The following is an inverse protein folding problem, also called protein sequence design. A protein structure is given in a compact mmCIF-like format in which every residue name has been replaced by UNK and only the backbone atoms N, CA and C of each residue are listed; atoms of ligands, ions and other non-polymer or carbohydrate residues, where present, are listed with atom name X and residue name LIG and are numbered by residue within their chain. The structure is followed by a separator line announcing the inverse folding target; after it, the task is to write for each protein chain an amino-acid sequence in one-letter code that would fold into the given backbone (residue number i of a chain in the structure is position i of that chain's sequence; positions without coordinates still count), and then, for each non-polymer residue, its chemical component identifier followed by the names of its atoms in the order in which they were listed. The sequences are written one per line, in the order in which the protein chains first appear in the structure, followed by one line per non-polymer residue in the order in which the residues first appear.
data_IF_418989659667
#
_entry.id   IF_418989659667
#
_cell.length_a   1.000
_cell.length_b   1.000
_cell.length_c   1.000
_cell.angle_alpha   90.00
_cell.angle_beta   90.00
_cell.angle_gamma   90.00
#
_symmetry.space_group_name_H-M   'P 1'
#
loop_
_entity.id
_entity.type
_entity.pdbx_description
1 polymer ?
#
# COMPACT_ATOMS: atom_id res chain seq x y z
N UNK A 1 -64.65 30.96 18.73
CA UNK A 1 -63.97 29.79 19.31
C UNK A 1 -63.74 28.69 17.89
N UNK A 2 -63.35 29.36 17.28
CA UNK A 2 -62.58 28.19 15.49
C UNK A 2 -61.28 28.82 15.45
N UNK A 3 -60.99 30.07 16.28
CA UNK A 3 -59.85 29.95 15.81
C UNK A 3 -58.49 29.66 16.38
N UNK A 4 -59.15 29.07 18.09
CA UNK A 4 -57.62 28.40 19.38
C UNK A 4 -58.11 26.98 18.74
N UNK A 5 -58.90 26.93 18.03
CA UNK A 5 -59.16 25.21 17.56
C UNK A 5 -58.30 25.12 16.05
N UNK A 6 -57.84 26.21 15.83
CA UNK A 6 -56.80 26.25 14.13
C UNK A 6 -55.09 26.01 14.56
N UNK A 7 -55.53 27.02 15.89
CA UNK A 7 -54.38 27.18 16.09
C UNK A 7 -53.62 25.92 16.99
N UNK A 8 -54.42 25.06 17.82
CA UNK A 8 -53.74 24.17 18.63
C UNK A 8 -53.66 22.48 17.42
N UNK A 9 -54.59 22.83 16.12
CA UNK A 9 -53.85 21.41 15.05
C UNK A 9 -53.04 22.47 14.78
N UNK A 10 -52.94 23.11 14.21
CA UNK A 10 -51.29 23.72 13.79
C UNK A 10 -50.01 23.06 14.58
N UNK A 11 -50.66 23.10 15.77
CA UNK A 11 -49.41 23.13 16.87
C UNK A 11 -49.02 21.37 16.85
N UNK A 12 -50.53 20.62 16.70
CA UNK A 12 -50.03 19.59 16.93
C UNK A 12 -49.25 19.06 15.67
N UNK A 13 -49.83 19.40 14.21
CA UNK A 13 -49.34 18.89 13.00
C UNK A 13 -47.77 19.44 13.42
N UNK A 14 -47.71 20.33 13.55
CA UNK A 14 -45.77 21.15 13.87
C UNK A 14 -45.14 20.02 14.67
N UNK A 15 -46.11 19.69 15.91
CA UNK A 15 -44.57 18.36 16.76
C UNK A 15 -44.89 17.12 15.80
N UNK A 16 -45.84 17.00 15.58
CA UNK A 16 -46.16 15.32 14.32
C UNK A 16 -44.82 15.49 13.14
N UNK A 17 -44.30 16.74 12.72
CA UNK A 17 -43.56 16.66 11.48
C UNK A 17 -42.22 16.66 11.88
N UNK A 18 -41.97 17.48 13.42
CA UNK A 18 -41.03 17.50 14.44
C UNK A 18 -40.36 16.42 14.70
N UNK A 19 -41.57 15.32 15.28
CA UNK A 19 -40.83 13.72 15.38
C UNK A 19 -40.91 13.04 14.51
N UNK A 20 -41.23 13.38 13.25
CA UNK A 20 -40.83 12.46 12.09
C UNK A 20 -39.34 12.98 11.55
N UNK A 21 -39.04 14.30 11.45
CA UNK A 21 -37.68 14.13 11.01
C UNK A 21 -37.01 13.93 12.34
N UNK A 22 -36.91 13.92 13.69
CA UNK A 22 -36.34 13.81 14.47
C UNK A 22 -35.96 12.07 14.54
N UNK A 23 -37.15 11.43 14.11
CA UNK A 23 -36.74 9.56 13.82
C UNK A 23 -36.22 9.38 12.62
N UNK A 24 -36.53 10.07 11.40
CA UNK A 24 -35.30 10.32 10.41
C UNK A 24 -34.12 9.82 10.46
N UNK A 25 -33.80 11.18 11.35
CA UNK A 25 -32.22 11.38 11.47
C UNK A 25 -32.05 10.52 12.72
N UNK A 26 -32.55 9.49 13.61
CA UNK A 26 -32.32 8.70 14.15
C UNK A 26 -31.82 7.01 13.39
N UNK A 27 -32.93 7.08 12.20
CA UNK A 27 -32.42 5.81 11.46
C UNK A 27 -31.51 5.75 10.29
N UNK A 28 -30.56 7.05 10.12
CA UNK A 28 -29.45 7.44 9.15
C UNK A 28 -28.32 6.85 9.80
N UNK A 29 -28.22 6.89 11.59
CA UNK A 29 -27.10 6.14 11.68
C UNK A 29 -27.43 5.15 12.23
N UNK A 30 -27.43 4.04 11.36
CA UNK A 30 -27.24 2.14 11.16
C UNK A 30 -25.69 2.17 11.44
N UNK A 31 -24.43 1.97 12.15
CA UNK A 31 -23.75 1.37 12.63
C UNK A 31 -23.15 1.06 11.39
N UNK A 32 -22.81 1.30 10.46
CA UNK A 32 -22.12 0.55 9.07
C UNK A 32 -21.41 -0.13 9.57
N UNK A 33 -22.08 -2.00 9.80
CA UNK A 33 -20.77 -3.06 10.11
C UNK A 33 -20.01 -3.20 9.13
N UNK A 34 -19.46 -2.90 8.26
CA UNK A 34 -19.11 -2.88 7.15
C UNK A 34 -18.15 -1.94 6.36
N UNK A 35 -17.02 -2.78 5.99
CA UNK A 35 -16.19 -1.50 5.53
C UNK A 35 -15.23 -2.32 4.17
N UNK A 36 -14.80 -1.13 3.17
CA UNK A 36 -14.28 -1.41 2.17
C UNK A 36 -12.41 -0.80 2.26
N UNK A 37 -12.03 -1.89 2.53
CA UNK A 37 -10.39 -1.82 2.30
C UNK A 37 -9.50 -2.01 1.08
N UNK A 38 -9.34 -1.05 0.49
CA UNK A 38 -8.58 -1.11 -1.10
C UNK A 38 -7.54 -0.33 -1.04
N UNK A 39 -6.66 -0.99 -1.97
CA UNK A 39 -5.45 -0.46 -2.47
C UNK A 39 -4.16 -1.16 -3.01
N UNK A 40 -2.94 -0.96 -2.27
CA UNK A 40 -1.68 -1.97 -2.66
C UNK A 40 -2.02 -3.30 -2.53
N UNK A 41 -1.46 -3.68 -3.71
CA UNK A 41 -1.29 -5.08 -4.02
C UNK A 41 -0.20 -5.40 -3.57
N UNK A 42 1.01 -4.47 -2.77
CA UNK A 42 1.92 -5.17 -1.71
C UNK A 42 1.14 -5.36 -0.40
N UNK A 43 0.14 -4.46 0.12
CA UNK A 43 -0.27 -5.17 1.27
C UNK A 43 -1.68 -5.90 1.38
N UNK A 44 -1.63 -6.35 0.67
CA UNK A 44 -3.07 -7.31 0.18
C UNK A 44 -3.20 -8.36 1.08
N UNK A 45 -2.01 -9.40 1.35
CA UNK A 45 -2.01 -10.25 2.02
C UNK A 45 -1.95 -10.07 3.48
N UNK A 46 -1.64 -8.57 4.07
CA UNK A 46 -1.32 -8.00 5.49
C UNK A 46 -2.53 -7.63 5.98
N UNK A 47 -3.33 -6.77 4.64
CA UNK A 47 -4.67 -6.52 4.73
C UNK A 47 -5.31 -7.38 5.42
N UNK A 48 -5.59 -8.61 3.94
CA UNK A 48 -6.54 -9.43 4.94
C UNK A 48 -6.27 -10.29 5.65
N UNK A 49 -5.20 -10.48 6.59
CA UNK A 49 -4.45 -10.54 7.63
C UNK A 49 -5.25 -10.31 8.97
N UNK A 50 -5.11 -8.94 8.46
CA UNK A 50 -5.80 -8.13 9.64
C UNK A 50 -7.42 -8.42 9.53
N UNK A 51 -7.99 -8.26 8.67
CA UNK A 51 -9.43 -8.60 8.42
C UNK A 51 -9.45 -9.67 8.67
N UNK A 52 -9.33 -10.75 8.44
CA UNK A 52 -9.59 -11.52 8.98
C UNK A 52 -9.37 -12.38 10.11
N UNK A 53 -7.99 -12.00 11.19
CA UNK A 53 -8.26 -11.72 12.58
C UNK A 53 -8.66 -10.61 13.30
N UNK A 54 -9.16 -9.41 13.20
CA UNK A 54 -10.53 -8.63 13.52
C UNK A 54 -11.53 -8.98 13.20
N UNK A 55 -12.17 -9.83 12.29
CA UNK A 55 -13.59 -10.78 12.21
C UNK A 55 -13.60 -11.69 13.14
N UNK A 56 -12.98 -12.81 13.21
CA UNK A 56 -13.00 -13.76 14.22
C UNK A 56 -13.13 -13.52 15.68
N UNK A 57 -12.86 -12.08 15.83
CA UNK A 57 -13.10 -11.40 17.01
C UNK A 57 -14.29 -10.62 17.09
N UNK A 58 -14.98 -10.32 16.29
CA UNK A 58 -16.16 -9.14 15.53
C UNK A 58 -16.78 -9.74 14.69
N UNK A 59 -17.64 -11.08 15.21
CA UNK A 59 -18.23 -12.01 13.93
C UNK A 59 -19.56 -10.85 12.98
N UNK A 60 -19.58 -9.88 13.61
CA UNK A 60 -21.15 -8.70 13.06
C UNK A 60 -19.88 -7.95 12.39
N UNK A 61 -18.74 -7.85 12.14
CA UNK A 61 -18.26 -7.01 11.47
C UNK A 61 -18.10 -7.47 10.29
N UNK A 62 -17.93 -6.80 9.18
CA UNK A 62 -17.53 -7.28 7.70
C UNK A 62 -16.46 -6.57 6.74
N UNK A 63 -15.31 -7.07 6.65
CA UNK A 63 -14.08 -6.18 6.25
C UNK A 63 -13.67 -6.56 4.61
N UNK A 64 -14.25 -6.21 3.56
CA UNK A 64 -13.59 -6.45 2.64
C UNK A 64 -12.09 -6.17 2.07
N UNK A 65 -11.27 -6.60 2.02
CA UNK A 65 -10.16 -6.33 1.28
C UNK A 65 -9.70 -6.28 -0.06
N UNK A 66 -9.20 -5.33 -0.72
CA UNK A 66 -8.88 -5.86 -2.56
C UNK A 66 -7.67 -4.86 -2.86
N UNK A 67 -7.18 -5.36 -3.53
CA UNK A 67 -5.84 -4.87 -4.30
C UNK A 67 -6.13 -4.34 -5.39
N UNK A 68 -4.97 -3.71 -6.54
CA UNK A 68 -4.94 -2.79 -8.00
C UNK A 68 -4.55 -2.07 -7.79
N UNK A 69 -3.22 -1.85 -6.20
CA UNK A 69 -2.39 -0.59 -6.57
C UNK A 69 -2.81 0.66 -5.79
N UNK A 70 -1.65 1.38 -5.45
CA UNK A 70 -2.04 2.20 -4.02
C UNK A 70 -2.48 3.24 -4.69
N UNK A 71 -2.29 3.87 -6.27
CA UNK A 71 -3.37 4.41 -7.05
C UNK A 71 -4.62 4.30 -7.07
N UNK A 72 -4.57 3.30 -7.18
CA UNK A 72 -6.23 2.73 -7.45
C UNK A 72 -7.33 2.80 -5.78
N UNK A 73 -6.37 2.67 -4.85
CA UNK A 73 -6.61 2.79 -3.53
C UNK A 73 -7.31 4.42 -2.80
N UNK A 74 -6.16 5.22 -3.66
CA UNK A 74 -6.30 6.22 -3.53
C UNK A 74 -7.50 7.01 -3.95
N UNK A 75 -7.41 6.61 -5.08
CA UNK A 75 -8.47 7.46 -6.02
C UNK A 75 -10.13 6.75 -5.85
N UNK A 76 -10.23 5.62 -5.38
CA UNK A 76 -11.56 5.02 -4.39
C UNK A 76 -11.44 5.42 -3.35
N UNK A 77 -10.77 5.85 -2.43
CA UNK A 77 -11.33 6.59 -1.13
C UNK A 77 -11.35 8.38 -1.67
N UNK A 78 -10.81 8.88 -2.91
CA UNK A 78 -11.48 10.19 -3.62
C UNK A 78 -12.53 10.26 -3.78
N UNK A 79 -12.93 9.14 -4.30
CA UNK A 79 -14.46 9.01 -4.87
C UNK A 79 -15.21 8.83 -3.74
N UNK A 80 -14.93 8.15 -2.55
CA UNK A 80 -15.86 7.23 -1.74
C UNK A 80 -16.26 6.40 -2.01
N UNK A 81 -15.79 5.39 -2.62
CA UNK A 81 -15.90 4.14 -3.06
C UNK A 81 -15.23 3.18 -2.59
N UNK A 82 -14.42 3.51 -1.13
CA UNK A 82 -13.75 2.54 -0.21
C UNK A 82 -13.70 3.68 0.76
N UNK A 83 -13.40 2.87 2.25
CA UNK A 83 -13.52 3.55 3.85
C UNK A 83 -12.04 3.96 4.11
N UNK A 84 -11.08 2.79 3.52
CA UNK A 84 -9.92 2.94 3.86
C UNK A 84 -8.90 2.59 2.75
N UNK A 85 -8.07 3.51 2.13
CA UNK A 85 -6.65 3.16 1.50
C UNK A 85 -6.00 2.71 1.58
N UNK A 86 -5.77 1.75 1.20
CA UNK A 86 -3.82 1.07 1.42
C UNK A 86 -2.98 1.39 0.14
N UNK A 87 -1.79 2.17 1.21
CA UNK A 87 -0.66 2.46 0.44
C UNK A 87 0.49 2.39 0.62
N UNK A 88 1.51 1.91 -0.49
CA UNK A 88 2.62 1.81 -0.28
C UNK A 88 3.83 2.88 -1.15
N UNK A 89 2.93 4.03 -0.81
CA UNK A 89 3.95 5.36 -0.66
C UNK A 89 3.17 6.53 -0.49
N UNK A 90 3.67 7.57 0.04
CA UNK A 90 2.92 8.55 0.13
C UNK A 90 2.02 9.12 -0.88
N UNK A 91 0.72 10.27 -0.16
CA UNK A 91 -0.15 10.50 -1.44
C UNK A 91 0.52 11.51 -2.40
N UNK A 92 0.40 11.96 -3.01
CA UNK A 92 0.76 13.10 -3.96
C UNK A 92 0.29 14.23 -3.81
N UNK A 93 0.82 15.54 -4.04
CA UNK A 93 0.02 16.61 -3.81
C UNK A 93 -1.16 17.14 -4.64
N UNK A 94 -1.03 16.54 -6.18
CA UNK A 94 -1.99 16.36 -7.00
C UNK A 94 -3.43 15.52 -6.68
N UNK A 95 -2.99 14.11 -5.83
CA UNK A 95 -4.23 13.74 -5.44
C UNK A 95 -5.14 14.40 -3.84
N UNK A 96 -3.91 14.76 -2.94
CA UNK A 96 -4.47 15.61 -1.94
C UNK A 96 -5.55 16.57 -2.49
N UNK A 97 -4.95 17.65 -3.56
CA UNK A 97 -5.58 18.82 -4.22
C UNK A 97 -7.11 17.84 -4.98
N UNK A 98 -7.02 17.31 -5.31
CA UNK A 98 -8.02 16.46 -6.02
C UNK A 98 -9.31 15.81 -5.04
N UNK A 99 -9.06 15.39 -3.66
CA UNK A 99 -9.55 15.03 -2.49
C UNK A 99 -10.23 16.13 -1.95
N UNK A 100 -9.49 17.40 -1.36
CA UNK A 100 -9.96 18.48 -1.37
C UNK A 100 -11.25 19.47 -1.93
N UNK A 101 -11.27 19.10 -3.11
CA UNK A 101 -11.63 19.78 -3.96
C UNK A 101 -13.29 18.79 -4.14
N UNK A 102 -13.07 17.40 -3.50
CA UNK A 102 -14.65 16.28 -3.36
C UNK A 102 -14.89 16.78 -2.26
N UNK A 103 -14.36 17.49 -1.38
CA UNK A 103 -14.76 17.53 0.33
C UNK A 103 -14.29 16.23 0.96
N UNK A 104 -13.19 15.89 0.68
CA UNK A 104 -12.46 14.42 0.95
C UNK A 104 -10.98 15.10 1.97
N UNK A 105 -10.78 15.20 2.90
CA UNK A 105 -9.29 15.40 3.57
C UNK A 105 -8.72 14.43 4.10
N UNK A 106 -8.12 13.71 3.26
CA UNK A 106 -7.31 12.18 3.56
C UNK A 106 -6.14 12.23 4.61
N UNK A 107 -6.60 11.20 5.26
CA UNK A 107 -5.83 11.24 7.17
C UNK A 107 -4.86 10.43 6.62
N UNK A 108 -3.21 10.30 6.97
CA UNK A 108 -2.75 9.62 6.74
C UNK A 108 -2.24 8.83 8.13
N UNK A 109 -2.11 7.40 7.84
CA UNK A 109 -1.87 6.36 8.73
C UNK A 109 -0.88 5.30 8.91
N UNK A 110 0.57 5.38 9.46
CA UNK A 110 1.34 4.69 8.93
C UNK A 110 0.99 3.53 10.12
N UNK A 111 0.74 2.03 9.01
CA UNK A 111 0.48 1.10 9.44
C UNK A 111 1.70 -0.10 9.58
N UNK A 112 2.20 0.21 9.16
CA UNK A 112 4.19 -0.82 9.34
C UNK A 112 5.31 -0.11 8.14
N UNK A 113 6.09 -0.91 8.30
CA UNK A 113 7.28 -0.26 7.20
C UNK A 113 7.73 -1.58 6.24
N UNK A 114 7.86 -1.32 5.44
CA UNK A 114 8.51 -2.67 4.14
C UNK A 114 10.39 -2.47 3.62
N UNK A 115 10.64 -3.08 3.63
CA UNK A 115 12.05 -3.61 2.41
C UNK A 115 11.50 -3.84 1.43
N UNK A 116 11.76 -2.94 0.22
CA UNK A 116 11.40 -3.36 -1.12
C UNK A 116 12.71 -4.36 -1.58
N UNK A 117 12.47 -5.31 -1.42
CA UNK A 117 13.38 -6.36 -2.20
C UNK A 117 13.40 -6.53 -3.67
N UNK A 118 14.60 -6.62 -3.56
CA UNK A 118 15.27 -6.63 -5.32
C UNK A 118 15.74 -8.25 -5.66
N UNK A 119 14.68 -9.07 -6.52
CA UNK A 119 14.75 -10.72 -6.59
C UNK A 119 15.36 -10.78 -7.60
N UNK A 120 16.41 -12.26 -7.58
CA UNK A 120 16.33 -12.89 -9.24
C UNK A 120 16.36 -14.27 -8.66
N UNK A 121 16.20 -15.54 -10.24
CA UNK A 121 16.14 -16.74 -9.69
C UNK A 121 17.62 -17.26 -8.56
N UNK A 122 17.11 -17.90 -8.15
CA UNK A 122 18.23 -18.85 -6.96
C UNK A 122 19.54 -19.49 -7.76
N UNK A 123 18.93 -19.52 -9.38
CA UNK A 123 20.01 -19.97 -10.24
C UNK A 123 21.16 -18.98 -10.67
N UNK A 124 20.36 -17.57 -10.45
CA UNK A 124 21.44 -16.07 -11.07
C UNK A 124 22.47 -16.21 -9.85
N UNK A 125 24.13 -15.39 -10.57
CA UNK A 125 24.72 -15.91 -9.50
C UNK A 125 25.41 -14.54 -8.83
N UNK A 126 24.49 -13.34 -9.61
CA UNK A 126 24.40 -12.15 -8.72
C UNK A 126 23.79 -12.13 -7.80
N UNK A 127 24.63 -11.62 -6.57
CA UNK A 127 23.58 -11.55 -5.10
C UNK A 127 24.22 -10.24 -4.53
N UNK A 128 24.78 -9.12 -5.02
CA UNK A 128 24.61 -7.83 -4.68
C UNK A 128 24.67 -6.96 -6.18
N UNK A 129 23.92 -5.70 -5.47
CA UNK A 129 24.07 -4.72 -6.74
C UNK A 129 23.65 -2.90 -5.40
N UNK A 130 24.46 -2.20 -6.38
CA UNK A 130 24.37 -0.92 -5.95
C UNK A 130 22.91 -0.31 -5.97
N UNK A 131 22.85 0.54 -5.90
CA UNK A 131 21.32 1.53 -6.08
C UNK A 131 21.49 2.20 -7.51
N UNK A 132 22.56 2.70 -7.62
CA UNK A 132 23.23 3.05 -8.71
C UNK A 132 23.22 1.89 -10.09
N UNK A 133 23.71 0.83 -10.04
CA UNK A 133 23.61 -0.66 -10.77
C UNK A 133 22.00 -0.89 -11.19
N UNK A 134 21.19 -0.78 -10.16
CA UNK A 134 19.84 -1.12 -10.29
C UNK A 134 19.31 -0.01 -11.14
N UNK A 135 19.68 1.59 -10.87
CA UNK A 135 18.64 2.47 -11.51
C UNK A 135 19.68 2.46 -13.30
N UNK A 136 20.34 2.21 -13.66
CA UNK A 136 21.13 1.35 -14.92
C UNK A 136 20.56 0.32 -15.30
N UNK A 137 19.97 -0.84 -14.72
CA UNK A 137 19.67 -2.15 -15.38
C UNK A 137 17.95 -1.21 -15.26
N UNK A 138 17.47 -1.11 -14.81
CA UNK A 138 15.98 -1.11 -14.75
C UNK A 138 15.59 0.44 -15.60
N UNK A 139 16.87 0.91 -16.42
CA UNK A 139 16.58 2.31 -17.05
C UNK A 139 16.85 1.65 -18.87
N UNK A 140 17.48 0.23 -18.89
CA UNK A 140 18.03 -0.36 -19.99
C UNK A 140 18.93 -0.03 -20.52
N UNK A 141 20.41 0.74 -19.47
CA UNK A 141 21.58 1.17 -19.38
C UNK A 141 22.16 0.25 -19.25
N UNK A 142 21.90 -1.19 -18.78
CA UNK A 142 22.66 -2.13 -18.42
C UNK A 142 21.78 -3.02 -18.96
N UNK A 143 21.82 -4.15 -19.88
CA UNK A 143 20.93 -5.29 -20.93
C UNK A 143 21.44 -6.49 -20.04
N UNK A 144 22.85 -6.79 -19.68
CA UNK A 144 23.31 -8.12 -19.54
C UNK A 144 24.05 -8.45 -18.49
N UNK A 145 23.70 -9.36 -18.03
CA UNK A 145 24.01 -9.69 -16.15
C UNK A 145 25.34 -9.65 -16.41
N UNK A 146 26.47 -9.65 -17.36
CA UNK A 146 27.79 -10.12 -17.42
C UNK A 146 28.31 -8.09 -16.92
N UNK A 147 27.62 -7.68 -17.37
CA UNK A 147 27.92 -6.19 -16.92
C UNK A 147 27.87 -5.86 -15.32
N UNK A 148 27.31 -6.62 -14.76
CA UNK A 148 27.08 -6.77 -13.11
C UNK A 148 27.76 -8.14 -12.39
N UNK A 149 28.43 -8.71 -13.26
CA UNK A 149 29.39 -10.20 -12.73
C UNK A 149 28.31 -11.57 -13.12
N UNK A 150 27.67 -11.29 -13.84
CA UNK A 150 26.58 -12.35 -13.95
C UNK A 150 27.34 -13.18 -15.25
N UNK A 151 25.88 -14.13 -15.78
CA UNK A 151 26.50 -15.04 -16.99
C UNK A 151 26.40 -13.84 -18.06
N UNK A 152 26.79 -14.49 -19.40
CA UNK A 152 26.62 -13.25 -20.36
C UNK A 152 24.92 -13.73 -21.24
N UNK A 153 23.85 -13.24 -20.53
CA UNK A 153 22.62 -13.30 -20.88
C UNK A 153 21.76 -12.69 -20.75
N UNK A 154 21.33 -12.00 -21.67
CA UNK A 154 20.22 -10.85 -21.82
C UNK A 154 18.84 -10.78 -20.31
N UNK A 155 19.41 -9.36 -19.82
CA UNK A 155 18.50 -9.23 -18.52
C UNK A 155 16.59 -9.15 -18.48
N UNK A 156 16.03 -9.92 -17.95
CA UNK A 156 14.08 -9.77 -18.52
C UNK A 156 14.22 -9.00 -17.03
N UNK A 157 13.68 -7.39 -17.40
CA UNK A 157 13.12 -6.44 -16.36
C UNK A 157 11.82 -6.90 -16.13
N UNK A 158 11.55 -6.91 -15.02
CA UNK A 158 10.20 -6.97 -14.62
C UNK A 158 9.89 -6.25 -13.72
N UNK A 159 9.15 -5.08 -13.56
CA UNK A 159 8.41 -4.02 -12.73
C UNK A 159 6.66 -4.01 -12.84
N UNK A 160 6.18 -3.21 -11.46
CA UNK A 160 4.72 -3.14 -11.35
C UNK A 160 4.22 -2.39 -12.41
N UNK A 161 2.93 -2.40 -12.44
CA UNK A 161 2.09 -1.56 -13.37
C UNK A 161 2.38 -0.27 -12.38
N UNK A 162 1.71 1.28 -13.74
CA UNK A 162 2.15 2.24 -13.18
C UNK A 162 1.15 2.31 -12.12
N UNK A 163 0.04 2.16 -11.92
CA UNK A 163 -0.70 2.76 -10.55
C UNK A 163 -0.46 1.87 -8.91
N UNK A 164 0.69 0.95 -9.58
CA UNK A 164 1.39 0.68 -8.23
C UNK A 164 2.00 1.03 -7.50
N UNK A 165 2.11 1.80 -6.16
CA UNK A 165 2.95 2.02 -4.91
C UNK A 165 4.28 2.04 -5.27
N UNK A 166 4.54 0.30 -5.62
CA UNK A 166 5.88 -0.11 -5.53
C UNK A 166 6.38 0.24 -6.86
N UNK A 167 5.80 0.72 -8.12
CA UNK A 167 6.54 1.21 -9.38
C UNK A 167 6.65 2.57 -9.28
N UNK A 168 6.05 3.49 -8.27
CA UNK A 168 6.30 4.82 -8.01
C UNK A 168 7.17 4.69 -7.69
N UNK A 169 7.36 4.09 -5.95
CA UNK A 169 8.19 4.48 -5.62
C UNK A 169 9.96 4.39 -5.41
N UNK A 170 9.93 3.04 -6.30
CA UNK A 170 11.10 2.04 -7.16
C UNK A 170 11.46 3.41 -8.08
N UNK A 171 10.94 4.17 -9.13
CA UNK A 171 11.05 4.73 -9.89
C UNK A 171 11.45 6.16 -9.24
N UNK A 172 10.79 6.85 -8.66
CA UNK A 172 11.25 7.93 -7.44
C UNK A 172 13.09 7.32 -6.98
N UNK A 173 12.84 6.24 -5.95
CA UNK A 173 13.97 6.39 -5.40
C UNK A 173 15.41 5.66 -5.87
N UNK A 174 14.71 4.93 -7.33
CA UNK A 174 15.88 3.93 -7.43
C UNK A 174 16.65 4.48 -8.75
N UNK A 175 15.33 5.06 -9.73
CA UNK A 175 15.54 5.54 -11.02
C UNK A 175 16.03 7.06 -10.95
N UNK A 176 15.57 7.97 -10.57
CA UNK A 176 15.55 8.88 -10.23
C UNK A 176 16.58 9.65 -8.98
N UNK A 177 16.70 8.98 -8.04
CA UNK A 177 17.77 9.09 -7.09
C UNK A 177 17.03 10.46 -5.92
N UNK A 178 15.75 10.08 -5.60
CA UNK A 178 15.17 11.09 -5.10
C UNK A 178 15.49 12.60 -5.35
N UNK A 179 15.42 12.80 -6.78
CA UNK A 179 15.81 14.17 -7.41
C UNK A 179 14.24 14.37 -8.37
N UNK A 180 13.62 15.44 -7.76
CA UNK A 180 11.76 15.55 -7.75
C UNK A 180 11.91 16.17 -9.38
N UNK A 181 13.16 16.24 -10.00
CA UNK A 181 13.23 17.22 -11.51
C UNK A 181 13.67 15.20 -12.28
N UNK A 182 14.16 14.72 -11.50
CA UNK A 182 14.54 13.50 -12.16
C UNK A 182 13.48 13.07 -13.24
N UNK A 183 14.31 12.63 -14.29
CA UNK A 183 13.57 12.07 -16.07
C UNK A 183 13.35 10.67 -16.17
N UNK A 184 14.08 10.18 -15.42
CA UNK A 184 14.78 8.50 -15.96
C UNK A 184 13.33 7.88 -15.82
N UNK A 185 12.85 6.93 -16.55
CA UNK A 185 11.68 6.07 -16.99
C UNK A 185 12.47 4.65 -16.66
N UNK A 186 11.49 3.68 -16.71
CA UNK A 186 11.80 2.62 -16.85
C UNK A 186 11.98 1.97 -18.26
N UNK A 187 12.93 0.92 -18.99
CA UNK A 187 13.12 0.56 -20.07
C UNK A 187 11.81 0.30 -20.69
N UNK A 188 11.50 0.64 -22.21
CA UNK A 188 10.48 0.15 -22.62
C UNK A 188 10.32 -1.34 -22.52
N UNK A 189 11.48 -2.12 -22.60
CA UNK A 189 10.94 -3.52 -22.51
C UNK A 189 10.84 -4.01 -21.48
N UNK A 190 10.68 -3.56 -20.17
CA UNK A 190 10.33 -3.64 -19.07
C UNK A 190 8.98 -4.59 -18.81
N UNK A 191 8.74 -6.04 -18.42
CA UNK A 191 6.95 -5.84 -18.47
C UNK A 191 6.53 -5.91 -16.96
N UNK A 192 5.48 -5.02 -17.35
CA UNK A 192 4.69 -4.48 -16.53
C UNK A 192 3.94 -5.43 -15.79
N UNK A 193 4.25 -6.17 -14.50
CA UNK A 193 2.75 -7.16 -13.83
C UNK A 193 2.25 -6.79 -12.56
N UNK A 194 0.54 -7.21 -12.49
CA UNK A 194 -0.44 -6.71 -11.94
C UNK A 194 -0.09 -6.60 -10.30
N UNK A 195 0.76 -7.65 -10.20
CA UNK A 195 0.61 -8.17 -8.91
C UNK A 195 2.40 -8.68 -8.47
N UNK A 196 2.32 -8.47 -7.05
CA UNK A 196 3.60 -9.12 -6.27
C UNK A 196 4.29 -10.13 -6.56
N UNK A 197 2.49 -10.98 -6.47
CA UNK A 197 2.93 -12.62 -6.44
C UNK A 197 3.83 -12.93 -7.57
N UNK A 198 2.76 -12.00 -9.23
CA UNK A 198 2.71 -12.74 -10.45
C UNK A 198 4.43 -12.38 -10.64
N UNK A 199 5.36 -11.35 -10.30
CA UNK A 199 6.73 -10.92 -9.89
C UNK A 199 7.63 -12.38 -9.59
N UNK A 200 6.96 -12.70 -8.24
CA UNK A 200 7.72 -13.72 -7.63
C UNK A 200 7.67 -15.03 -8.48
N UNK A 201 6.40 -15.24 -9.06
CA UNK A 201 6.42 -16.45 -9.69
C UNK A 201 7.12 -16.66 -11.00
N UNK A 202 7.38 -15.32 -11.82
CA UNK A 202 7.93 -15.16 -12.34
C UNK A 202 9.60 -15.12 -12.59
N UNK A 203 10.21 -14.75 -11.24
CA UNK A 203 11.38 -14.99 -11.23
C UNK A 203 12.06 -16.25 -10.49
N UNK A 204 10.95 -16.62 -10.16
CA UNK A 204 11.11 -18.13 -9.84
C UNK A 204 11.30 -19.11 -10.66
N UNK A 205 10.72 -18.50 -11.89
CA UNK A 205 11.15 -19.93 -13.25
C UNK A 205 12.26 -19.01 -14.40
N UNK A 206 12.33 -18.13 -14.12
CA UNK A 206 13.41 -17.22 -15.69
C UNK A 206 14.83 -16.68 -14.40
N UNK A 207 15.74 -17.56 -14.85
CA UNK A 207 17.22 -17.18 -14.16
C UNK A 207 17.56 -15.82 -14.72
N UNK A 208 17.25 -15.08 -16.20
CA UNK A 208 17.55 -13.75 -16.52
C UNK A 208 16.07 -12.85 -15.53
N UNK A 209 15.94 -13.22 -15.34
CA UNK A 209 15.02 -12.17 -14.65
C UNK A 209 15.59 -11.36 -13.44
N UNK A 210 14.97 -10.25 -13.64
CA UNK A 210 15.08 -9.03 -12.20
C UNK A 210 13.60 -8.65 -11.86
N UNK A 211 12.95 -8.47 -10.84
CA UNK A 211 12.11 -7.74 -10.21
C UNK A 211 12.67 -7.49 -8.62
N UNK A 212 11.62 -6.65 -8.08
CA UNK A 212 11.14 -6.36 -7.43
C UNK A 212 9.85 -5.90 -6.71
N UNK A 213 9.78 -6.18 -5.49
CA UNK A 213 8.39 -6.39 -4.05
C UNK A 213 8.89 -5.90 -2.91
N UNK A 214 7.71 -5.82 -2.36
CA UNK A 214 7.54 -5.73 -0.62
C UNK A 214 7.96 -7.42 -0.03
N UNK A 215 9.21 -7.14 0.76
CA UNK A 215 9.81 -8.17 1.50
C UNK A 215 8.69 -9.54 1.87
N UNK A 216 7.49 -8.96 2.27
CA UNK A 216 6.86 -9.89 2.43
C UNK A 216 6.46 -11.50 1.35
N UNK A 217 6.95 -11.04 -0.14
CA UNK A 217 6.58 -12.23 -0.80
C UNK A 217 7.82 -12.93 -0.97
N UNK A 218 8.93 -12.19 -0.15
CA UNK A 218 10.10 -13.40 -0.38
C UNK A 218 10.06 -14.80 0.26
N UNK A 219 10.44 -15.71 -1.18
CA UNK A 219 10.22 -17.24 -0.75
C UNK A 219 11.48 -18.02 -0.80
N UNK A 220 11.26 -19.33 -0.57
CA UNK A 220 12.32 -19.64 -1.03
C UNK A 220 13.07 -20.34 -2.55
N UNK A 221 11.38 -19.59 -3.45
CA UNK A 221 11.88 -19.68 -4.79
C UNK A 221 12.24 -18.37 -5.26
N UNK A 222 13.18 -17.27 -4.64
CA UNK A 222 13.60 -16.11 -5.01
C UNK A 222 14.90 -15.80 -4.48
N UNK A 223 15.63 -15.47 -4.81
CA UNK A 223 17.04 -14.94 -3.90
C UNK A 223 16.67 -13.84 -4.00
N UNK A 224 16.64 -12.81 -2.71
CA UNK A 224 16.84 -11.48 -2.66
C UNK A 224 18.54 -10.62 -2.79
N UNK A 225 18.31 -10.14 -3.50
CA UNK A 225 19.98 -9.41 -3.42
C UNK A 225 19.96 -8.38 -2.34
N UNK A 226 21.74 -8.70 -1.57
CA UNK A 226 21.76 -7.34 -1.05
C UNK A 226 22.27 -6.06 -1.59
N UNK A 227 21.75 -4.75 -1.17
CA UNK A 227 21.31 -3.36 -1.80
C UNK A 227 22.64 -2.66 -0.96
N UNK A 228 23.44 -2.08 -1.86
CA UNK A 228 24.45 -1.10 -1.44
C UNK A 228 23.68 0.50 -1.52
N UNK A 229 24.10 1.39 -0.74
CA UNK A 229 23.33 2.45 -1.29
C UNK A 229 24.09 3.12 -2.25
N UNK A 230 25.78 2.92 -2.54
CA UNK A 230 26.73 3.28 -3.28
C UNK A 230 27.84 2.42 -3.22
N UNK A 231 29.07 2.63 -3.82
CA UNK A 231 30.08 1.74 -4.43
C UNK A 231 31.01 1.82 -3.14
N UNK A 232 30.61 2.69 -2.22
CA UNK A 232 31.48 2.50 -0.76
C UNK A 232 30.72 2.17 0.59
N UNK A 233 29.63 1.95 0.32
CA UNK A 233 28.30 1.14 1.33
C UNK A 233 28.62 -0.26 1.28
N UNK A 234 28.39 -0.46 2.48
CA UNK A 234 28.00 -2.08 2.51
C UNK A 234 27.43 -2.40 2.11
N UNK A 235 26.70 -3.85 1.59
CA UNK A 235 26.03 -4.03 0.78
C UNK A 235 24.81 -5.16 2.23
N UNK A 236 23.63 -4.76 2.04
CA UNK A 236 22.57 -4.65 2.92
C UNK A 236 21.39 -5.78 2.26
N UNK A 237 21.15 -6.80 3.16
CA UNK A 237 20.29 -7.73 2.86
C UNK A 237 18.83 -6.98 3.40
N UNK A 238 17.48 -7.36 3.04
CA UNK A 238 16.37 -6.67 3.26
C UNK A 238 15.77 -7.84 4.18
N UNK A 239 16.08 -7.71 5.12
CA UNK A 239 15.98 -8.17 6.54
C UNK A 239 15.01 -7.48 7.36
N UNK A 240 14.49 -7.68 8.48
CA UNK A 240 13.19 -6.81 8.98
C UNK A 240 14.45 -6.03 9.76
N UNK A 241 15.07 -6.54 10.56
CA UNK A 241 16.60 -5.48 11.36
C UNK A 241 17.06 -4.91 10.63
N UNK A 242 17.11 -5.12 9.16
CA UNK A 242 17.76 -3.92 8.64
C UNK A 242 16.95 -3.12 8.33
N UNK A 243 15.73 -3.01 7.88
CA UNK A 243 14.89 -1.99 7.38
C UNK A 243 14.62 -1.34 8.63
N UNK A 244 13.97 -2.13 10.03
CA UNK A 244 13.52 -1.50 11.34
C UNK A 244 15.16 -0.58 11.68
N UNK A 245 16.44 -0.83 11.71
CA UNK A 245 17.08 0.27 12.19
C UNK A 245 17.88 1.19 10.83
N UNK A 246 17.12 1.34 9.98
CA UNK A 246 17.08 2.25 8.59
C UNK A 246 18.68 1.48 8.07
N UNK A 247 19.09 0.43 7.75
CA UNK A 247 20.42 0.15 7.25
C UNK A 247 20.29 -0.33 5.90
N UNK A 248 18.92 -0.92 5.38
CA UNK A 248 18.42 -1.18 4.02
C UNK A 248 18.48 0.16 3.25
N UNK A 249 18.84 0.70 2.08
CA UNK A 249 18.56 1.62 1.12
C UNK A 249 17.47 1.72 0.80
N UNK A 250 15.98 0.48 0.79
CA UNK A 250 15.05 0.85 0.07
C UNK A 250 13.99 0.44 0.89
N UNK A 251 13.93 1.10 1.99
CA UNK A 251 12.86 0.99 2.43
C UNK A 251 11.85 1.91 2.75
N UNK A 252 10.56 1.67 3.04
CA UNK A 252 9.85 2.90 3.12
C UNK A 252 8.09 2.32 4.36
N UNK A 253 7.55 2.87 4.52
CA UNK A 253 6.41 3.14 5.08
C UNK A 253 4.74 2.80 4.42
N UNK A 254 4.32 1.76 4.99
CA UNK A 254 2.90 1.41 4.35
C UNK A 254 1.75 2.09 5.33
N UNK A 255 1.11 2.30 4.45
CA UNK A 255 -0.16 2.97 5.25
C UNK A 255 -1.30 3.02 4.30
N UNK A 256 -2.17 3.56 5.90
CA UNK A 256 -3.62 3.34 5.61
C UNK A 256 -4.40 4.89 5.27
N UNK A 257 -5.09 4.89 4.64
CA UNK A 257 -5.72 6.51 4.55
C UNK A 257 -7.46 6.42 4.56
N UNK A 258 -7.68 7.77 5.07
CA UNK A 258 -9.40 7.72 5.56
C UNK A 258 -9.51 9.20 5.50
N UNK A 259 -10.90 9.15 5.09
CA UNK A 259 -11.44 10.35 4.89
C UNK A 259 -11.34 11.08 6.48
N UNK A 260 -10.64 11.95 6.47
CA UNK A 260 -10.91 12.50 8.47
C UNK A 260 -10.37 11.36 9.01
N UNK A 261 -10.38 12.16 10.63
CA UNK A 261 -10.20 11.00 11.39
C UNK A 261 -11.19 9.72 11.70
N UNK A 262 -10.54 8.70 11.34
CA UNK A 262 -11.46 7.42 11.43
C UNK A 262 -12.57 7.15 12.79
N UNK A 263 -13.75 6.81 12.27
CA UNK A 263 -14.54 6.97 13.26
C UNK A 263 -15.54 5.21 13.09
N UNK A 264 -16.62 5.32 14.28
CA UNK A 264 -16.89 3.94 14.03
C UNK A 264 -16.21 2.90 13.55
N UNK A 265 -16.93 1.98 12.96
CA UNK A 265 -16.03 0.54 12.62
C UNK A 265 -15.13 0.83 12.04
N UNK A 266 -14.38 1.82 11.35
CA UNK A 266 -13.29 2.53 10.54
C UNK A 266 -12.19 2.54 11.97
N UNK A 267 -12.42 3.44 13.03
CA UNK A 267 -11.84 3.71 14.00
C UNK A 267 -11.32 2.31 14.79
N UNK A 268 -12.33 1.04 14.82
CA UNK A 268 -12.00 0.39 15.47
C UNK A 268 -11.17 -0.99 15.01
N UNK A 269 -11.15 -0.80 13.85
CA UNK A 269 -10.30 -1.36 12.90
C UNK A 269 -9.20 -0.85 12.90
N UNK A 270 -8.68 0.22 12.64
CA UNK A 270 -7.40 1.15 12.64
C UNK A 270 -6.97 0.89 13.77
N UNK A 271 -7.39 0.85 15.04
CA UNK A 271 -6.62 0.81 16.25
C UNK A 271 -6.33 -1.08 16.36
N UNK A 272 -7.18 -1.63 15.90
CA UNK A 272 -6.90 -2.74 16.17
C UNK A 272 -5.76 -3.02 15.64
N UNK A 273 -5.62 -2.66 14.19
CA UNK A 273 -4.27 -2.04 13.49
C UNK A 273 -3.32 -2.33 13.52
N UNK A 274 -2.79 -0.98 14.59
CA UNK A 274 -1.95 -0.52 15.40
C UNK A 274 -1.66 -0.80 16.69
N UNK A 275 -2.77 -1.77 17.26
CA UNK A 275 -2.38 -2.61 18.06
C UNK A 275 -0.82 -3.09 18.29
N UNK A 276 -0.84 -4.02 19.31
CA UNK A 276 0.04 -5.56 19.28
C UNK A 276 -0.31 -6.72 18.68
N UNK A 277 -1.43 -6.89 18.64
CA UNK A 277 -2.04 -8.11 17.67
C UNK A 277 -1.82 -7.54 16.62
N UNK A 278 -2.49 -6.64 15.74
CA UNK A 278 -2.33 -6.30 14.92
C UNK A 278 -1.11 -5.73 14.50
N UNK A 279 0.14 -5.44 15.18
CA UNK A 279 1.57 -5.47 14.21
C UNK A 279 2.56 -6.57 14.77
N UNK A 280 1.60 -7.80 15.48
CA UNK A 280 2.03 -8.99 15.10
C UNK A 280 2.29 -9.75 13.97
N UNK A 281 0.67 -9.66 13.14
CA UNK A 281 0.48 -9.64 11.95
C UNK A 281 1.20 -9.06 10.88
N UNK A 282 1.98 -7.90 11.47
CA UNK A 282 2.52 -7.32 10.37
C UNK A 282 4.34 -8.28 10.27
N UNK A 283 4.69 -8.69 11.71
CA UNK A 283 5.56 -9.68 11.41
C UNK A 283 5.16 -10.52 11.07
N UNK A 284 4.04 -10.88 11.46
CA UNK A 284 3.71 -12.37 11.03
C UNK A 284 3.42 -12.95 9.08
N UNK A 285 3.60 -11.48 8.58
CA UNK A 285 3.59 -11.55 7.08
C UNK A 285 4.82 -11.21 6.33
N UNK A 286 5.85 -11.05 7.46
CA UNK A 286 7.38 -11.04 6.67
C UNK A 286 7.13 -8.99 6.58
N UNK A 287 6.44 -8.26 7.18
CA UNK A 287 6.83 -6.62 6.94
C UNK A 287 7.21 -6.32 8.63
N UNK A 288 7.83 -5.27 8.46
CA UNK A 288 8.22 -4.28 9.60
C UNK A 288 7.14 -3.40 10.56
N UNK A 289 7.12 -3.68 11.78
CA UNK A 289 6.33 -3.53 12.28
C UNK A 289 7.00 -2.15 13.34
N UNK A 290 5.65 -1.02 13.20
CA UNK A 290 5.91 -0.19 13.72
C UNK A 290 6.39 0.68 15.18
N UNK A 291 6.03 -0.39 16.11
CA UNK A 291 6.17 -0.51 17.34
C UNK A 291 6.33 -1.39 18.00
N UNK A 292 7.52 -2.05 18.50
CA UNK A 292 7.88 -3.19 19.22
C UNK A 292 8.25 -3.09 20.80
#
# INVERSE_FOLDING_TARGET
MTEKKEQDMLRKSLLVLLMCLISAYAFAAKDKNEIQVKGSDTMVNLGQGWAEKYMEKNPNAFIAVTGGGSGTGLSSLISGTCDIAMSSRNIKEKEIALANKKGINPNEIKAGLDGLAVVVSPANPVSKLTVSQLGLIFSGKILNWKEVGGKDEKIVLLSREVNSGTHVYFKEHVLRKNDPNGKEEFAPGALLLSSSQAIADEVAGNSAAIGYYGMGYVSSKQKPLAIAKDEKSEYIEPTIDNVLNGKYPISRPLFLYTNGLPQGLVKKFVDFVLSKEGQDIVLATDFVPINR
#
